data_IF_395684391784
#
_entry.id   IF_395684391784
#
_cell.length_a   1.000
_cell.length_b   1.000
_cell.length_c   1.000
_cell.angle_alpha   90.00
_cell.angle_beta   90.00
_cell.angle_gamma   90.00
#
_symmetry.space_group_name_H-M   'P 1'
#
loop_
_entity.id
_entity.type
_entity.pdbx_description
1 polymer ?
#
# COMPACT_ATOMS: atom_id res chain seq x y z
N UNK A 1 13.06 7.35 -13.53
CA UNK A 1 12.38 5.98 -12.62
C UNK A 1 12.50 6.99 -11.02
N UNK A 2 11.05 6.34 -10.51
CA UNK A 2 11.06 7.74 -9.05
C UNK A 2 12.07 7.57 -8.36
N UNK A 3 13.00 6.19 -7.93
CA UNK A 3 13.66 5.84 -7.20
C UNK A 3 14.85 6.24 -7.03
N UNK A 4 15.01 6.41 -8.63
CA UNK A 4 16.08 7.45 -8.60
C UNK A 4 16.62 8.93 -8.55
N UNK A 5 15.06 9.29 -7.65
CA UNK A 5 14.58 10.93 -7.53
C UNK A 5 14.90 10.99 -5.49
N UNK A 6 15.31 9.53 -5.15
CA UNK A 6 14.87 9.50 -3.87
C UNK A 6 16.38 8.88 -3.18
N UNK A 7 16.80 9.44 -2.17
CA UNK A 7 18.64 9.68 -1.60
C UNK A 7 17.90 8.34 -0.94
N UNK A 8 19.44 7.59 0.12
CA UNK A 8 19.50 6.73 1.06
C UNK A 8 18.85 4.65 0.49
N UNK A 9 19.21 4.09 1.43
CA UNK A 9 18.81 2.79 0.58
C UNK A 9 17.35 2.42 0.17
N UNK A 10 17.14 1.64 -1.14
CA UNK A 10 16.03 1.19 -0.87
C UNK A 10 16.15 -0.43 -0.91
N UNK A 11 14.81 -1.33 -0.43
CA UNK A 11 14.12 -1.98 -0.29
C UNK A 11 12.75 -2.35 -1.29
N UNK A 12 12.71 -3.15 -2.43
CA UNK A 12 11.51 -3.30 -2.97
C UNK A 12 11.15 -4.76 -2.66
N UNK A 13 9.78 -4.88 -2.44
CA UNK A 13 8.89 -6.06 -1.02
C UNK A 13 7.95 -6.06 -2.79
N UNK A 14 7.95 -7.41 -3.42
CA UNK A 14 7.45 -8.35 -4.55
C UNK A 14 6.66 -9.30 -4.37
N UNK A 15 6.22 -10.13 -4.83
CA UNK A 15 5.69 -11.25 -5.43
C UNK A 15 7.09 -12.12 -5.89
N UNK A 16 7.43 -13.62 -5.68
CA UNK A 16 8.51 -14.35 -6.21
C UNK A 16 8.85 -13.88 -7.81
N UNK A 17 7.97 -14.22 -8.59
CA UNK A 17 8.03 -14.04 -9.44
C UNK A 17 8.51 -13.02 -10.32
N UNK A 18 8.28 -11.17 -9.69
CA UNK A 18 8.43 -10.47 -9.79
C UNK A 18 9.88 -9.81 -9.25
N UNK A 19 11.00 -11.29 -8.40
CA UNK A 19 12.19 -10.71 -8.31
C UNK A 19 13.07 -11.41 -8.87
N UNK A 20 12.45 -12.71 -9.87
CA UNK A 20 13.63 -13.31 -11.05
C UNK A 20 14.11 -12.41 -12.07
N UNK A 21 15.39 -12.89 -11.90
CA UNK A 21 16.40 -12.43 -13.45
C UNK A 21 16.26 -12.66 -14.67
N UNK A 22 15.54 -13.98 -14.73
CA UNK A 22 14.73 -14.29 -15.52
C UNK A 22 13.94 -14.04 -16.75
N UNK A 23 12.93 -13.04 -16.06
CA UNK A 23 11.80 -12.39 -15.66
C UNK A 23 12.46 -10.63 -16.24
N UNK A 24 12.12 -10.33 -17.51
CA UNK A 24 12.40 -8.75 -18.12
C UNK A 24 11.86 -7.83 -17.79
N UNK A 25 11.05 -8.24 -16.85
CA UNK A 25 9.58 -6.99 -16.46
C UNK A 25 10.15 -7.51 -15.17
N UNK A 26 11.02 -7.79 -14.29
CA UNK A 26 11.44 -8.28 -12.73
C UNK A 26 12.00 -6.60 -12.30
N UNK A 27 11.53 -6.57 -10.95
CA UNK A 27 12.07 -5.12 -10.21
C UNK A 27 13.41 -5.40 -10.45
N UNK A 28 14.49 -6.21 -10.22
CA UNK A 28 15.64 -6.38 -10.16
C UNK A 28 16.24 -6.06 -11.73
N UNK A 29 16.03 -6.31 -13.09
CA UNK A 29 16.20 -6.01 -13.89
C UNK A 29 15.80 -4.68 -14.43
N UNK A 30 14.73 -4.49 -14.24
CA UNK A 30 14.17 -2.66 -14.19
C UNK A 30 14.92 -1.82 -12.93
N UNK A 31 15.59 -2.32 -12.03
CA UNK A 31 15.89 -1.37 -11.56
C UNK A 31 17.60 -1.06 -11.88
N UNK A 32 18.00 -2.22 -12.52
CA UNK A 32 19.56 -2.61 -12.78
C UNK A 32 19.71 -1.55 -14.66
N UNK A 33 18.40 -1.65 -14.67
CA UNK A 33 18.82 -0.69 -16.36
C UNK A 33 18.54 0.68 -16.26
N UNK A 34 17.96 1.25 -15.30
CA UNK A 34 17.87 2.56 -14.07
C UNK A 34 19.07 2.96 -13.59
N UNK A 35 20.08 1.88 -13.23
CA UNK A 35 21.30 1.90 -12.37
C UNK A 35 20.61 2.74 -11.14
N UNK A 36 19.83 1.90 -10.70
CA UNK A 36 19.60 2.48 -8.87
C UNK A 36 19.69 1.38 -8.02
N UNK A 37 20.54 1.42 -7.15
CA UNK A 37 20.68 0.48 -6.54
C UNK A 37 19.28 0.00 -5.53
N UNK A 38 18.92 -0.89 -5.14
CA UNK A 38 18.29 -1.68 -4.30
C UNK A 38 18.59 -3.29 -3.64
N UNK A 39 17.87 -3.32 -2.61
CA UNK A 39 17.95 -4.76 -1.98
C UNK A 39 16.22 -5.43 -2.21
N UNK A 40 16.16 -6.61 -2.76
CA UNK A 40 15.27 -7.13 -3.46
C UNK A 40 14.77 -8.07 -2.46
N UNK A 41 12.83 -8.34 -2.14
CA UNK A 41 13.03 -9.35 -0.54
C UNK A 41 11.50 -9.86 -1.14
N UNK A 42 11.04 -10.65 -1.05
CA UNK A 42 9.93 -11.05 -1.37
C UNK A 42 8.91 -11.34 -0.02
N UNK A 43 7.43 -10.54 -0.56
CA UNK A 43 6.62 -10.56 0.51
C UNK A 43 6.24 -11.65 1.67
N UNK A 44 6.49 -12.96 1.12
CA UNK A 44 6.47 -14.25 1.50
C UNK A 44 7.61 -14.32 2.85
N UNK A 45 8.76 -13.17 2.71
CA UNK A 45 9.78 -13.50 3.91
C UNK A 45 9.73 -11.98 5.01
N UNK A 46 8.92 -11.42 5.12
CA UNK A 46 8.90 -10.18 5.84
C UNK A 46 8.88 -10.75 7.28
N UNK A 47 8.95 -11.40 8.02
CA UNK A 47 9.26 -12.25 9.26
C UNK A 47 11.05 -12.01 9.38
N UNK A 48 11.30 -13.31 8.41
CA UNK A 48 13.25 -13.08 8.08
C UNK A 48 13.67 -11.71 8.11
N UNK A 49 13.12 -10.60 7.12
CA UNK A 49 13.39 -9.75 6.96
C UNK A 49 13.66 -8.43 8.70
N UNK A 50 12.19 -8.83 8.76
CA UNK A 50 12.35 -8.22 10.29
C UNK A 50 13.42 -8.26 11.38
N UNK A 51 13.89 -10.09 11.24
CA UNK A 51 14.79 -10.54 12.16
C UNK A 51 15.94 -10.31 11.91
N UNK A 52 16.02 -9.92 9.96
CA UNK A 52 17.99 -9.82 10.07
C UNK A 52 17.84 -7.98 10.35
N UNK A 53 16.98 -7.15 10.64
CA UNK A 53 16.95 -5.72 10.80
C UNK A 53 16.33 -5.23 8.91
N UNK A 54 16.11 -3.92 9.41
CA UNK A 54 15.41 -3.19 8.04
C UNK A 54 15.87 -1.48 8.18
N UNK A 55 16.68 -0.95 9.43
CA UNK A 55 17.16 -0.10 9.67
C UNK A 55 18.14 1.01 8.75
N UNK A 56 18.68 0.32 7.87
CA UNK A 56 19.97 1.05 6.85
C UNK A 56 18.66 1.24 5.47
N UNK A 57 17.44 1.07 6.05
CA UNK A 57 16.60 1.40 4.27
C UNK A 57 15.63 2.78 4.81
N UNK A 58 16.04 3.35 4.13
CA UNK A 58 15.09 4.89 3.73
C UNK A 58 13.88 4.90 2.72
N UNK A 59 13.64 3.95 1.60
CA UNK A 59 12.77 3.98 0.80
C UNK A 59 12.29 2.54 0.63
N UNK A 60 10.89 2.48 0.95
CA UNK A 60 10.48 0.85 1.25
C UNK A 60 9.07 1.03 -0.05
N UNK A 61 9.43 0.45 -1.44
CA UNK A 61 8.54 -0.05 -2.55
C UNK A 61 7.97 -1.56 -2.44
N UNK A 62 6.52 -1.30 -2.20
CA UNK A 62 5.44 -2.52 -2.47
C UNK A 62 4.85 -2.19 -3.13
N UNK A 63 5.09 -3.55 -4.36
CA UNK A 63 4.56 -4.20 -5.06
C UNK A 63 3.22 -4.56 -4.89
N UNK A 64 2.07 -5.25 -5.84
CA UNK A 64 0.88 -5.41 -5.17
C UNK A 64 0.39 -5.10 -3.89
N UNK A 65 -0.18 -3.89 -3.51
CA UNK A 65 -0.39 -3.68 -2.23
C UNK A 65 -1.62 -3.76 -1.35
N UNK A 66 -2.28 -3.74 -2.93
CA UNK A 66 -3.97 -4.53 -3.12
C UNK A 66 -4.10 -5.53 -1.81
N UNK A 67 -3.03 -6.66 -1.92
CA UNK A 67 -3.10 -7.36 -0.35
C UNK A 67 -3.00 -7.09 0.75
N UNK A 68 -2.94 -6.04 1.22
CA UNK A 68 -2.72 -5.18 2.52
C UNK A 68 -3.75 -4.07 3.17
N UNK A 69 -4.70 -4.28 2.36
CA UNK A 69 -6.40 -3.90 2.29
C UNK A 69 -6.92 -4.12 3.75
N UNK A 70 -6.72 -4.92 4.43
CA UNK A 70 -6.98 -5.45 5.96
C UNK A 70 -6.17 -5.14 7.36
N UNK A 71 -6.27 -4.67 7.38
CA UNK A 71 -5.24 -4.67 8.88
C UNK A 71 -5.67 -5.74 10.26
N UNK A 72 -6.03 -6.32 10.05
CA UNK A 72 -6.37 -7.83 10.66
C UNK A 72 -5.64 -8.74 10.74
N UNK A 73 -4.72 -8.66 9.63
CA UNK A 73 -3.80 -9.84 8.95
C UNK A 73 -2.40 -9.85 9.38
N UNK A 74 -1.96 -10.64 10.23
CA UNK A 74 -0.29 -10.17 10.75
C UNK A 74 0.73 -9.98 9.61
N UNK A 75 0.52 -10.32 8.24
CA UNK A 75 1.21 -10.07 7.31
C UNK A 75 0.98 -7.97 7.28
N UNK A 76 0.32 -7.30 7.47
CA UNK A 76 0.26 -6.53 7.48
C UNK A 76 0.85 -5.63 8.70
N UNK A 77 0.50 -6.39 9.77
CA UNK A 77 1.35 -5.78 10.76
C UNK A 77 2.71 -5.95 10.54
N UNK A 78 3.31 -6.93 10.31
CA UNK A 78 4.52 -7.24 9.84
C UNK A 78 5.45 -6.15 9.01
N UNK A 79 4.42 -5.75 7.82
CA UNK A 79 4.73 -4.54 6.99
C UNK A 79 4.44 -3.38 7.69
N UNK A 80 3.80 -3.09 8.21
CA UNK A 80 3.51 -1.58 8.92
C UNK A 80 4.57 -1.29 9.66
N UNK A 81 5.37 -2.54 10.46
CA UNK A 81 6.76 -2.55 11.30
C UNK A 81 7.52 -2.13 10.23
N UNK A 82 7.86 -2.98 9.07
CA UNK A 82 9.07 -2.58 8.18
C UNK A 82 9.06 -1.37 7.71
N UNK A 83 7.96 -0.59 7.78
CA UNK A 83 7.25 0.83 7.11
C UNK A 83 7.62 2.11 8.21
N UNK A 84 7.14 1.64 9.18
CA UNK A 84 7.78 2.67 10.46
C UNK A 84 8.81 3.80 10.01
N UNK A 85 8.27 5.20 9.97
CA UNK A 85 9.43 6.02 10.11
C UNK A 85 10.16 5.98 8.34
N UNK A 86 9.69 5.33 7.58
CA UNK A 86 10.34 5.48 6.16
C UNK A 86 9.40 6.13 4.96
N UNK A 87 10.17 6.41 3.71
CA UNK A 87 9.51 6.94 2.39
C UNK A 87 8.74 5.32 1.86
N UNK A 88 7.08 5.72 2.07
CA UNK A 88 6.40 4.16 1.15
C UNK A 88 6.30 4.51 0.10
N UNK A 89 6.79 3.66 -1.48
CA UNK A 89 5.35 3.82 -2.08
C UNK A 89 4.68 2.84 -2.23
N UNK A 90 3.57 2.43 -2.65
CA UNK A 90 2.27 1.48 -2.86
C UNK A 90 2.47 1.34 -4.26
N UNK A 91 2.80 0.47 -4.79
CA UNK A 91 2.45 -0.02 -6.56
C UNK A 91 0.92 -1.31 -6.38
N UNK A 92 0.31 -0.61 -7.15
CA UNK A 92 -0.62 -1.52 -7.89
C UNK A 92 -1.12 -1.43 -8.84
N UNK A 93 -1.38 -2.76 -9.91
CA UNK A 93 -2.18 -2.62 -11.26
C UNK A 93 -4.07 -2.57 -10.89
N UNK A 94 -3.96 -2.90 -9.96
CA UNK A 94 -5.84 -2.97 -9.60
C UNK A 94 -5.68 -2.47 -8.39
N UNK A 95 -7.10 -1.07 -9.23
CA UNK A 95 -7.48 -0.20 -8.53
C UNK A 95 -8.77 -0.58 -7.58
N UNK A 96 -8.63 -2.02 -7.29
CA UNK A 96 -9.85 -2.86 -6.44
C UNK A 96 -10.40 -2.15 -5.64
N UNK A 97 -10.64 -0.83 -4.90
CA UNK A 97 -11.06 -0.63 -3.95
C UNK A 97 -12.36 -0.67 -3.65
N UNK A 98 -12.59 -1.79 -3.11
CA UNK A 98 -14.03 -2.04 -3.13
C UNK A 98 -14.87 -1.20 -2.17
N UNK A 99 -14.05 -0.80 -1.41
CA UNK A 99 -14.38 0.32 -0.20
C UNK A 99 -13.58 2.08 0.35
N UNK A 100 -13.98 2.83 0.93
CA UNK A 100 -12.78 3.62 1.51
C UNK A 100 -12.22 3.44 2.51
N UNK A 101 -12.56 2.01 3.12
CA UNK A 101 -11.37 1.16 4.15
C UNK A 101 -10.33 0.73 3.94
N UNK A 102 -10.03 0.21 2.21
CA UNK A 102 -9.71 -0.31 1.89
C UNK A 102 -8.05 0.73 1.78
N UNK A 103 -8.39 1.94 1.00
CA UNK A 103 -8.00 2.98 0.94
C UNK A 103 -7.49 3.48 2.30
N UNK A 104 -8.39 3.79 3.55
CA UNK A 104 -7.68 4.20 4.43
C UNK A 104 -6.40 3.09 5.23
N UNK A 105 -6.97 1.57 4.95
CA UNK A 105 -5.89 0.77 5.52
C UNK A 105 -4.29 1.17 4.63
N UNK A 106 -4.30 1.14 3.61
CA UNK A 106 -3.19 1.67 2.96
C UNK A 106 -2.50 2.75 3.27
N UNK A 107 -2.89 3.70 3.59
CA UNK A 107 -2.57 4.97 4.09
C UNK A 107 -2.12 4.88 5.54
N UNK A 108 -2.60 3.66 6.03
CA UNK A 108 -1.81 3.88 7.90
C UNK A 108 -0.79 3.06 7.57
N UNK A 109 -0.18 2.39 6.49
CA UNK A 109 1.27 2.14 6.03
C UNK A 109 2.18 2.88 7.16
N UNK A 110 1.83 4.48 6.32
CA UNK A 110 3.42 5.50 5.73
C UNK A 110 2.45 6.94 6.40
N UNK A 111 1.01 6.68 7.34
CA UNK A 111 0.66 7.73 7.84
C UNK A 111 0.12 7.60 9.22
N UNK A 112 -0.12 8.61 10.21
CA UNK A 112 -0.84 8.06 11.50
C UNK A 112 -1.91 8.44 10.93
N UNK A 113 -3.13 7.44 11.49
CA UNK A 113 -4.47 7.34 11.45
C UNK A 113 -5.12 8.90 11.99
N UNK A 114 -4.60 9.33 13.16
CA UNK A 114 -5.37 10.69 13.91
C UNK A 114 -3.67 11.60 13.33
N UNK A 115 -4.16 13.02 13.83
CA UNK A 115 -2.95 13.65 13.31
C UNK A 115 -2.24 13.38 12.10
N UNK A 116 -2.66 13.07 10.53
CA UNK A 116 -1.85 12.49 9.45
C UNK A 116 -1.04 14.04 9.26
N UNK A 117 -0.20 14.03 8.59
CA UNK A 117 0.90 14.97 7.81
C UNK A 117 -0.29 15.46 6.46
N UNK A 118 -1.62 15.22 5.86
CA UNK A 118 -1.98 15.26 4.64
C UNK A 118 -2.30 16.46 4.82
N UNK A 119 -2.23 17.22 3.81
CA UNK A 119 -3.08 18.77 3.85
C UNK A 119 -4.57 18.71 4.23
N UNK A 120 -4.95 19.55 5.11
CA UNK A 120 -6.72 19.36 5.16
C UNK A 120 -7.47 17.74 5.83
N UNK A 121 -6.71 17.28 5.83
CA UNK A 121 -7.16 15.81 6.45
C UNK A 121 -6.12 15.29 7.57
N UNK A 122 -6.31 16.10 8.72
CA UNK A 122 -5.65 15.69 9.89
C UNK A 122 -6.33 14.55 10.46
N UNK A 123 -7.45 14.22 10.47
CA UNK A 123 -8.20 12.56 10.95
C UNK A 123 -9.00 11.55 9.70
N UNK A 124 -7.73 10.99 9.43
CA UNK A 124 -8.04 9.64 8.07
C UNK A 124 -9.33 9.28 8.73
N UNK A 125 -9.38 8.94 9.84
CA UNK A 125 -10.77 7.71 10.70
C UNK A 125 -11.92 8.46 9.93
N UNK A 126 -12.04 10.00 10.37
CA UNK A 126 -13.28 10.35 10.23
C UNK A 126 -13.57 11.01 8.84
N UNK A 127 -12.33 11.00 8.28
CA UNK A 127 -12.32 11.51 6.81
C UNK A 127 -13.01 10.39 6.13
N UNK A 128 -12.65 9.05 5.99
CA UNK A 128 -12.95 7.77 5.11
C UNK A 128 -14.64 7.24 6.21
N UNK A 129 -14.72 7.80 7.56
CA UNK A 129 -16.02 7.12 7.75
C UNK A 129 -17.12 7.89 7.31
N UNK A 130 -16.70 9.69 7.21
CA UNK A 130 -17.84 10.22 6.62
C UNK A 130 -17.96 10.07 5.03
N UNK A 131 -16.85 9.37 4.68
CA UNK A 131 -17.37 8.74 3.07
C UNK A 131 -17.87 7.53 2.84
N UNK A 132 -17.24 6.57 3.27
CA UNK A 132 -18.48 5.42 3.86
C UNK A 132 -19.68 5.76 4.20
N UNK A 133 -20.16 6.59 4.96
CA UNK A 133 -21.29 7.16 4.94
C UNK A 133 -22.38 7.66 4.03
N UNK A 134 -21.49 8.58 3.73
CA UNK A 134 -22.01 9.07 1.74
C UNK A 134 -22.73 7.78 1.22
N UNK A 135 -20.96 6.79 0.88
CA UNK A 135 -21.31 5.96 -0.02
C UNK A 135 -22.90 5.01 0.21
N UNK A 136 -22.76 4.54 1.42
CA UNK A 136 -23.75 3.69 2.31
C UNK A 136 -25.27 4.61 1.72
N UNK A 137 -25.78 6.10 1.75
CA UNK A 137 -26.44 6.46 1.71
C UNK A 137 -27.16 6.77 0.23
N UNK A 138 -26.17 6.38 -0.74
CA UNK A 138 -26.15 6.26 -2.34
C UNK A 138 -26.66 5.48 -2.63
N UNK A 139 -26.01 4.35 -1.98
CA UNK A 139 -26.91 2.57 -2.49
C UNK A 139 -28.16 3.01 -1.88
N UNK A 140 -28.60 3.35 -0.70
CA UNK A 140 -30.07 2.78 -0.69
C UNK A 140 -31.23 3.90 -1.36
N UNK A 141 -30.49 5.14 -2.26
CA UNK A 141 -31.25 5.54 -2.82
C UNK A 141 -31.29 4.94 -4.41
N UNK A 142 -29.97 4.16 -4.76
CA UNK A 142 -30.51 4.31 -6.13
C UNK A 142 -31.74 2.61 -5.87
N UNK A 143 -31.45 1.63 -4.82
CA UNK A 143 -32.09 0.70 -4.68
C UNK A 143 -33.79 0.83 -4.49
N UNK A 144 -33.77 2.00 -3.93
CA UNK A 144 -35.30 2.98 -3.45
C UNK A 144 -35.89 3.00 -4.90
N UNK A 145 -35.08 3.64 -6.05
CA UNK A 145 -35.72 4.08 -7.39
C UNK A 145 -35.85 3.03 -8.08
N UNK A 146 -35.02 1.36 -7.88
CA UNK A 146 -36.10 0.34 -7.76
C UNK A 146 -37.20 -0.39 -7.68
N UNK A 147 -37.82 0.27 -6.68
CA UNK A 147 -38.67 -0.31 -5.94
C UNK A 147 -39.99 0.61 -5.94
N UNK A 148 -39.31 1.58 -6.66
CA UNK A 148 -41.22 2.22 -7.01
C UNK A 148 -41.78 1.77 -8.49
N UNK A 149 -40.65 1.23 -9.19
CA UNK A 149 -41.27 0.16 -10.30
C UNK A 149 -41.76 -1.35 -10.11
N UNK A 150 -42.11 -1.53 -9.47
CA UNK A 150 -43.07 -3.06 -9.02
C UNK A 150 -44.13 -2.72 -8.02
N UNK A 151 -44.85 -1.57 -8.08
CA UNK A 151 -46.24 -1.37 -7.38
C UNK A 151 -46.97 -0.78 -8.90
#
# INVERSE_FOLDING_TARGET
>A
MLASQLDGRTLVLAPPVLLEKANPGSWPNVFSDFRVPADFESLGKLEHLIRRGTEKYKNIFVDEAHRFRTESNITYEKLAQICRGKRIALVTATPLNNTPKDILSQIKLFQKAKKSTIPNVPNLEAFFGRLEQKIKKLDRKQEHAKYIQIQ
#
